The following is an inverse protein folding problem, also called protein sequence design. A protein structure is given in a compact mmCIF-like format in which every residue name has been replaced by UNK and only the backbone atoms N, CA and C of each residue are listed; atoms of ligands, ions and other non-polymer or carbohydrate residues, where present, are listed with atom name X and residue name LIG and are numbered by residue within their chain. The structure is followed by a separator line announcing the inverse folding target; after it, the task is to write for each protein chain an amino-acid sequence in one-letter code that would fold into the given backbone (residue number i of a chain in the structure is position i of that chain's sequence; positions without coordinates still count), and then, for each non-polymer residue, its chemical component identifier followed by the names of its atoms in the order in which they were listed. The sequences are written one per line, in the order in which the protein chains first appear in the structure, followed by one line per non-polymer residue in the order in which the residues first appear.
data_IF_854104024872
#
_entry.id   IF_854104024872
#
_cell.length_a   1.000
_cell.length_b   1.000
_cell.length_c   1.000
_cell.angle_alpha   90.00
_cell.angle_beta   90.00
_cell.angle_gamma   90.00
#
_symmetry.space_group_name_H-M   'P 1'
#
loop_
_entity.id
_entity.type
_entity.pdbx_description
1 polymer ?
#
# COMPACT_ATOMS: atom_id res chain seq x y z
N UNK A 1 -0.92 -12.18 13.03
CA UNK A 1 -1.45 -10.59 12.81
C UNK A 1 -2.97 -10.27 12.17
N UNK A 2 -3.77 -9.61 13.19
CA UNK A 2 -5.10 -9.45 12.26
C UNK A 2 -4.99 -8.34 11.59
N UNK A 3 -5.38 -7.94 10.15
CA UNK A 3 -5.68 -7.37 9.12
C UNK A 3 -7.02 -6.22 9.51
N UNK A 4 -8.17 -6.44 9.82
CA UNK A 4 -9.33 -6.27 9.85
C UNK A 4 -9.37 -4.84 9.86
N UNK A 5 -8.35 -4.18 10.52
CA UNK A 5 -8.51 -2.42 10.50
C UNK A 5 -8.08 -2.08 9.01
N UNK A 6 -6.95 -2.95 8.06
CA UNK A 6 -6.97 -1.54 6.59
C UNK A 6 -8.15 -2.11 6.48
N UNK A 7 -9.58 -2.58 6.28
CA UNK A 7 -10.61 -3.47 5.47
C UNK A 7 -12.11 -1.75 5.79
N UNK A 8 -12.04 -1.25 6.86
CA UNK A 8 -12.61 0.08 7.02
C UNK A 8 -12.87 0.71 6.00
N UNK A 9 -13.87 1.36 5.93
CA UNK A 9 -14.11 2.16 4.88
C UNK A 9 -13.53 3.53 5.00
N UNK A 10 -13.12 3.98 4.09
CA UNK A 10 -12.27 5.38 4.01
C UNK A 10 -13.61 6.35 4.25
N UNK A 11 -13.06 7.97 4.70
CA UNK A 11 -13.43 8.49 5.07
C UNK A 11 -13.35 9.73 3.43
N UNK A 12 -14.74 9.91 3.04
CA UNK A 12 -15.15 11.04 2.42
C UNK A 12 -14.00 12.56 2.41
N UNK A 13 -13.54 12.84 1.47
CA UNK A 13 -12.58 13.91 1.63
C UNK A 13 -13.48 15.12 1.75
N UNK A 14 -12.55 15.81 2.91
CA UNK A 14 -13.65 16.98 3.12
C UNK A 14 -14.94 17.13 4.08
N UNK A 15 -15.20 15.73 4.62
CA UNK A 15 -16.30 15.26 5.55
C UNK A 15 -15.29 15.21 7.37
N UNK A 16 -15.85 16.39 7.77
CA UNK A 16 -15.74 15.88 9.15
C UNK A 16 -16.18 14.63 10.13
N UNK A 17 -15.85 13.71 9.98
CA UNK A 17 -16.88 12.51 10.53
C UNK A 17 -16.65 12.31 11.93
N UNK A 18 -18.16 12.53 12.45
CA UNK A 18 -18.40 13.44 13.87
C UNK A 18 -19.07 11.41 14.05
N UNK A 19 -19.23 10.82 13.29
CA UNK A 19 -19.06 9.36 14.04
C UNK A 19 -18.43 8.56 15.48
N UNK A 20 -19.30 9.55 16.47
CA UNK A 20 -18.71 8.40 17.99
C UNK A 20 -17.92 7.28 17.49
N UNK A 21 -16.54 7.10 17.49
CA UNK A 21 -16.04 5.84 17.33
C UNK A 21 -16.87 4.77 18.43
N UNK A 22 -17.28 4.05 17.55
CA UNK A 22 -18.19 2.99 17.65
C UNK A 22 -17.31 2.33 18.92
N UNK A 23 -17.77 2.03 20.09
CA UNK A 23 -16.61 1.71 20.90
C UNK A 23 -16.18 0.25 21.31
N UNK A 24 -16.11 -0.30 20.25
CA UNK A 24 -15.57 -1.26 20.06
C UNK A 24 -14.12 -0.85 19.36
N UNK A 25 -13.39 0.08 18.88
CA UNK A 25 -12.53 0.26 18.08
C UNK A 25 -11.50 0.88 19.48
N UNK A 26 -12.07 1.33 20.33
CA UNK A 26 -11.24 2.22 21.65
C UNK A 26 -10.69 0.59 22.20
N UNK A 27 -11.39 -0.58 22.24
CA UNK A 27 -11.25 -1.55 23.07
C UNK A 27 -9.93 -2.72 22.28
N UNK A 28 -10.41 -2.65 21.22
CA UNK A 28 -9.42 -3.44 20.21
C UNK A 28 -8.19 -2.79 19.74
N UNK A 29 -7.96 -1.16 20.11
CA UNK A 29 -6.81 -0.22 19.97
C UNK A 29 -5.63 -0.39 21.62
N UNK A 30 -6.07 -1.22 22.39
CA UNK A 30 -5.05 -1.41 23.24
C UNK A 30 -5.17 -2.88 23.84
N UNK A 31 -5.54 -3.50 22.79
CA UNK A 31 -5.56 -5.33 23.09
C UNK A 31 -4.96 -5.93 22.10
N UNK A 32 -4.85 -5.15 20.57
CA UNK A 32 -4.24 -5.67 19.52
C UNK A 32 -3.15 -4.72 18.90
N UNK A 33 -1.40 -5.34 19.28
CA UNK A 33 -0.20 -4.56 18.73
C UNK A 33 -0.29 -4.78 16.86
N UNK A 34 -1.41 -5.53 16.30
CA UNK A 34 -1.19 -6.35 15.03
C UNK A 34 -0.95 -4.48 13.97
N UNK A 35 -1.31 -3.24 14.70
CA UNK A 35 -1.68 -2.16 13.82
C UNK A 35 0.15 -1.84 13.83
N UNK A 36 0.98 -2.02 15.10
CA UNK A 36 2.35 -1.70 15.21
C UNK A 36 3.62 -2.74 14.92
N UNK A 37 2.53 -3.98 15.01
CA UNK A 37 3.34 -5.03 14.54
C UNK A 37 3.39 -5.07 12.42
N UNK A 38 2.42 -5.06 12.25
CA UNK A 38 2.24 -4.36 10.85
C UNK A 38 3.35 -3.17 10.28
N UNK A 39 3.31 -1.82 11.25
CA UNK A 39 3.72 -1.32 10.98
C UNK A 39 5.26 -1.46 10.95
N UNK A 40 5.33 -2.27 11.87
CA UNK A 40 7.29 -2.47 12.15
C UNK A 40 7.40 -3.35 10.95
N UNK A 41 6.32 -4.12 10.19
CA UNK A 41 6.82 -4.94 9.41
C UNK A 41 7.21 -3.90 8.05
N UNK A 42 6.53 -3.05 7.77
CA UNK A 42 6.58 -2.03 6.48
C UNK A 42 7.88 -1.17 6.38
N UNK A 43 8.14 -0.83 7.66
CA UNK A 43 9.39 -0.41 8.23
C UNK A 43 10.83 -0.97 7.85
N UNK A 44 10.55 -2.34 8.26
CA UNK A 44 12.21 -2.93 8.61
C UNK A 44 12.27 -4.02 7.57
N UNK A 45 11.29 -4.58 6.59
CA UNK A 45 10.74 -5.93 6.15
C UNK A 45 12.42 -5.62 4.78
N UNK A 46 13.02 -5.68 4.35
CA UNK A 46 13.42 -6.32 2.94
C UNK A 46 12.24 -5.70 1.95
N UNK A 47 12.49 -5.37 1.07
CA UNK A 47 11.52 -5.20 -0.28
C UNK A 47 10.93 -6.37 -0.48
N UNK A 48 11.19 -7.65 -0.99
CA UNK A 48 10.30 -8.65 -1.48
C UNK A 48 10.01 -9.02 -0.55
N UNK A 49 9.92 -9.63 0.81
CA UNK A 49 9.06 -9.79 2.02
C UNK A 49 7.94 -8.67 2.32
N UNK A 50 8.13 -7.30 1.49
CA UNK A 50 7.38 -6.03 1.68
C UNK A 50 6.14 -6.74 0.51
N UNK A 51 6.96 -6.50 -0.69
CA UNK A 51 5.90 -6.53 -1.80
C UNK A 51 5.11 -8.14 -1.89
N UNK A 52 5.72 -9.31 -1.09
CA UNK A 52 4.64 -10.05 -0.43
C UNK A 52 3.76 -10.13 0.10
N UNK A 53 3.85 -9.16 1.54
CA UNK A 53 3.20 -8.53 2.82
C UNK A 53 2.13 -8.05 1.97
N UNK A 54 1.93 -6.68 1.04
CA UNK A 54 1.38 -5.83 -0.03
C UNK A 54 0.27 -6.74 -0.56
N UNK A 55 0.62 -7.67 -1.08
CA UNK A 55 0.17 -8.84 -2.24
C UNK A 55 -0.96 -9.70 -1.29
N UNK A 56 -0.56 -9.95 -0.25
CA UNK A 56 -1.52 -10.67 1.12
C UNK A 56 -2.59 -9.95 1.34
N UNK A 57 -2.53 -8.86 1.18
CA UNK A 57 -3.19 -7.52 2.23
C UNK A 57 -4.18 -7.09 0.81
N UNK A 58 -3.85 -7.01 -0.25
CA UNK A 58 -4.75 -6.85 -1.57
C UNK A 58 -5.48 -8.59 -1.95
N UNK A 59 -5.25 -9.41 -1.63
CA UNK A 59 -5.68 -10.20 -1.82
C UNK A 59 -6.61 -11.13 -0.80
N UNK A 60 -6.93 -10.37 0.21
CA UNK A 60 -7.75 -10.69 1.57
C UNK A 60 -9.05 -9.35 1.25
N UNK A 61 -8.51 -8.39 0.58
CA UNK A 61 -9.52 -7.39 0.33
C UNK A 61 -9.07 -6.04 -0.18
N UNK A 62 -10.69 -4.80 -0.48
CA UNK A 62 -10.07 -3.72 -1.22
C UNK A 62 -9.46 -3.07 0.57
N UNK A 63 -8.04 -2.38 0.64
CA UNK A 63 -7.49 -1.70 2.02
C UNK A 63 -7.77 -0.33 1.54
N UNK A 64 -8.34 0.03 3.01
CA UNK A 64 -8.43 1.95 2.98
C UNK A 64 -6.98 2.30 2.54
N UNK A 65 -7.08 3.12 1.79
CA UNK A 65 -6.09 3.84 1.06
C UNK A 65 -5.20 5.12 2.29
N UNK A 66 -5.65 5.52 3.11
CA UNK A 66 -5.64 6.22 3.90
C UNK A 66 -4.78 5.34 4.93
N UNK A 67 -5.53 4.41 5.76
CA UNK A 67 -4.65 3.42 6.71
C UNK A 67 -3.28 2.46 6.26
N UNK A 68 -3.47 1.96 4.59
CA UNK A 68 -2.16 1.74 4.11
C UNK A 68 -1.62 2.79 3.81
N UNK A 69 -1.26 3.98 3.75
CA UNK A 69 -0.58 5.28 3.25
C UNK A 69 0.20 4.92 5.00
N UNK A 70 -0.43 5.52 6.24
CA UNK A 70 -0.19 5.54 7.41
C UNK A 70 0.39 4.74 7.21
N UNK A 71 0.60 3.08 6.63
CA UNK A 71 2.11 2.02 7.48
C UNK A 71 3.47 2.34 6.38
N UNK A 72 3.27 2.94 5.25
CA UNK A 72 4.62 3.45 4.85
C UNK A 72 5.16 4.94 5.51
N UNK A 73 4.27 5.53 6.22
CA UNK A 73 4.75 6.91 6.70
C UNK A 73 3.82 8.07 7.10
N UNK A 74 4.23 9.05 6.54
CA UNK A 74 3.45 10.64 6.91
C UNK A 74 2.89 11.08 5.29
N UNK A 75 1.58 11.16 5.39
CA UNK A 75 0.93 11.16 3.62
C UNK A 75 0.62 12.91 3.55
N UNK A 76 0.60 13.79 2.35
CA UNK A 76 -0.19 14.70 2.42
C UNK A 76 -0.67 14.48 0.98
N UNK A 77 -1.93 14.89 0.84
CA UNK A 77 -2.56 14.79 -0.26
C UNK A 77 -2.12 15.85 -1.43
N UNK A 78 -1.95 15.25 -2.75
CA UNK A 78 -1.98 15.87 -3.73
C UNK A 78 -2.95 15.93 -4.99
N UNK A 79 -4.52 16.43 -4.81
CA UNK A 79 -5.15 16.36 -5.73
C UNK A 79 -4.85 16.31 -7.38
N UNK A 80 -4.52 15.53 -8.16
CA UNK A 80 -4.46 15.91 -9.61
C UNK A 80 -5.80 15.89 -10.57
N UNK A 81 -6.37 16.92 -10.34
CA UNK A 81 -8.02 16.63 -11.24
C UNK A 81 -7.78 17.09 -12.33
N UNK A 82 -6.72 16.41 -12.76
CA UNK A 82 -6.96 16.77 -14.39
C UNK A 82 -7.51 15.80 -14.98
N UNK A 83 -7.53 14.00 -14.63
CA UNK A 83 -7.40 12.60 -15.17
C UNK A 83 -8.32 12.51 -14.39
N UNK A 84 -9.75 12.69 -13.79
CA UNK A 84 -10.72 12.10 -12.72
C UNK A 84 -10.04 10.96 -11.70
N UNK A 85 -8.68 11.03 -11.79
CA UNK A 85 -7.88 9.80 -11.11
C UNK A 85 -7.23 10.91 -9.27
N UNK A 86 -7.75 10.06 -8.39
CA UNK A 86 -7.04 10.78 -7.00
C UNK A 86 -6.00 10.05 -6.71
N UNK A 87 -4.70 10.91 -6.96
CA UNK A 87 -3.29 10.76 -6.65
C UNK A 87 -3.07 10.90 -5.21
N UNK A 88 -2.62 9.78 -4.54
CA UNK A 88 -2.22 9.83 -3.30
C UNK A 88 -0.64 10.07 -2.76
N UNK A 89 0.05 11.17 -3.20
CA UNK A 89 1.59 10.88 -2.71
C UNK A 89 2.21 11.26 -1.39
N UNK A 90 3.17 10.04 -0.61
CA UNK A 90 3.80 10.37 0.29
C UNK A 90 4.91 11.26 0.41
N UNK A 91 4.33 12.10 1.88
CA UNK A 91 5.27 13.12 1.53
C UNK A 91 6.93 12.75 2.27
N UNK A 92 6.13 12.07 3.34
CA UNK A 92 8.21 11.11 3.77
C UNK A 92 7.47 9.65 4.64
N UNK A 93 8.30 9.03 3.95
CA UNK A 93 8.57 7.17 3.88
C UNK A 93 9.46 7.35 4.91
N UNK A 94 8.58 6.62 5.77
CA UNK A 94 9.22 6.06 7.57
C UNK A 94 10.20 4.41 6.48
N UNK A 95 11.05 4.28 6.12
CA UNK A 95 11.79 3.25 5.93
C UNK A 95 12.92 3.08 6.38
N UNK A 96 13.03 1.88 7.24
CA UNK A 96 14.70 1.72 7.57
C UNK A 96 16.10 1.59 6.76
N UNK A 97 15.48 0.91 5.70
CA UNK A 97 16.64 0.41 4.98
C UNK A 97 16.67 1.67 3.75
N UNK A 98 16.10 2.55 3.88
CA UNK A 98 16.10 4.02 2.77
C UNK A 98 15.77 3.40 1.11
N UNK A 99 15.07 2.40 0.91
CA UNK A 99 14.91 1.85 -0.26
C UNK A 99 13.93 1.44 -0.97
N UNK A 100 12.48 2.40 -0.41
CA UNK A 100 11.42 3.29 -1.18
C UNK A 100 11.42 4.45 -1.16
N UNK A 101 11.77 5.52 -1.84
CA UNK A 101 12.05 7.05 -2.42
C UNK A 101 10.85 7.61 -2.41
N UNK A 102 9.77 7.07 -2.96
CA UNK A 102 8.35 7.66 -3.19
C UNK A 102 7.31 6.45 -3.29
N UNK A 103 6.24 6.77 -2.50
CA UNK A 103 4.78 5.81 -2.94
C UNK A 103 3.68 6.83 -3.82
N UNK A 104 3.19 6.72 -4.45
CA UNK A 104 1.81 6.83 -4.85
C UNK A 104 0.89 5.99 -4.99
N UNK A 105 -0.61 6.53 -5.03
CA UNK A 105 -1.59 5.64 -4.58
C UNK A 105 -2.70 6.40 -5.55
N UNK A 106 -2.94 5.65 -6.70
CA UNK A 106 -4.00 5.84 -7.40
C UNK A 106 -5.96 5.23 -6.79
N UNK A 107 -6.31 6.15 -7.00
CA UNK A 107 -7.92 5.91 -5.79
C UNK A 107 -8.68 6.66 -7.14
N UNK A 108 -10.06 5.25 -6.96
CA UNK A 108 -11.59 6.18 -8.25
C UNK A 108 -11.91 6.68 -7.22
N UNK A 109 -12.15 7.99 -7.41
CA UNK A 109 -13.06 9.18 -6.68
C UNK A 109 -14.13 8.50 -6.31
N UNK A 110 -15.06 7.87 -7.14
CA UNK A 110 -16.20 7.66 -6.82
C UNK A 110 -16.67 6.63 -5.30
N UNK A 111 -15.86 5.19 -5.96
CA UNK A 111 -15.65 4.15 -5.04
C UNK A 111 -15.28 4.46 -3.99
N UNK A 112 -13.71 5.54 -3.65
CA UNK A 112 -12.48 5.37 -2.77
C UNK A 112 -11.81 3.75 -3.06
N UNK A 113 -11.88 3.17 -4.12
CA UNK A 113 -10.83 2.01 -4.06
C UNK A 113 -9.61 2.60 -4.54
N UNK A 114 -8.50 1.76 -4.04
CA UNK A 114 -7.03 2.12 -4.52
C UNK A 114 -7.02 0.62 -5.62
N UNK A 115 -6.99 1.47 -6.73
CA UNK A 115 -6.99 0.68 -7.90
C UNK A 115 -4.90 0.56 -8.50
N UNK A 116 -4.59 1.40 -7.94
CA UNK A 116 -2.76 1.59 -8.41
C UNK A 116 -2.03 1.62 -7.25
N UNK A 117 -0.84 1.17 -7.15
CA UNK A 117 0.14 1.35 -5.38
C UNK A 117 1.28 1.62 -6.52
N UNK A 118 1.86 2.61 -6.52
CA UNK A 118 3.28 2.93 -7.17
C UNK A 118 4.23 2.99 -5.93
N UNK A 119 5.55 1.94 -5.88
CA UNK A 119 6.39 1.94 -5.01
C UNK A 119 7.45 2.41 -6.45
N UNK A 120 8.33 3.34 -5.75
CA UNK A 120 9.83 3.70 -6.45
C UNK A 120 10.78 3.51 -5.73
N UNK A 121 11.67 2.44 -5.92
CA UNK A 121 12.70 1.77 -5.15
C UNK A 121 13.96 2.20 -5.67
N UNK A 122 15.46 2.45 -5.21
CA UNK A 122 16.65 2.76 -5.33
C UNK A 122 16.60 1.58 -5.96
N UNK A 123 16.93 -0.02 -5.41
CA UNK A 123 17.33 -1.21 -6.05
C UNK A 123 16.22 -2.11 -6.33
N UNK A 124 16.28 -2.66 -6.97
CA UNK A 124 15.67 -4.19 -7.49
C UNK A 124 15.66 -5.09 -6.75
N UNK A 125 14.85 -5.93 -5.89
CA UNK A 125 15.10 -7.35 -5.34
C UNK A 125 15.15 -8.55 -6.50
N UNK A 126 15.10 -9.71 -6.41
CA UNK A 126 15.80 -10.50 -6.78
C UNK A 126 14.14 -11.32 -7.35
N UNK A 127 14.09 -10.72 -8.56
CA UNK A 127 12.80 -10.88 -9.34
C UNK A 127 11.89 -12.31 -9.10
N UNK A 128 13.03 -13.12 -9.68
CA UNK A 128 12.48 -14.98 -9.14
C UNK A 128 12.48 -14.91 -8.36
N UNK A 129 12.87 -14.79 -7.32
CA UNK A 129 12.34 -15.00 -5.69
C UNK A 129 11.21 -14.39 -5.17
N UNK A 130 10.75 -12.98 -5.51
CA UNK A 130 9.25 -12.94 -5.48
C UNK A 130 8.47 -13.43 -6.25
N UNK A 131 8.80 -13.53 -7.48
CA UNK A 131 7.67 -14.61 -8.68
C UNK A 131 7.42 -15.86 -7.81
N UNK A 132 8.08 -16.64 -7.74
CA UNK A 132 8.30 -17.76 -6.68
C UNK A 132 7.18 -17.74 -5.62
N UNK A 133 7.76 -16.61 -4.29
CA UNK A 133 6.94 -16.64 -3.39
C UNK A 133 5.42 -16.31 -3.62
N UNK A 134 4.66 -15.37 -4.69
CA UNK A 134 3.87 -14.53 -5.08
C UNK A 134 2.95 -15.97 -5.53
N UNK A 135 3.67 -16.89 -6.53
CA UNK A 135 3.07 -18.19 -6.81
C UNK A 135 2.94 -19.09 -5.70
N UNK A 136 3.40 -19.20 -4.26
CA UNK A 136 3.21 -20.13 -3.58
C UNK A 136 2.13 -19.55 -2.77
N UNK A 137 2.05 -18.04 -2.67
CA UNK A 137 0.74 -17.17 -2.00
C UNK A 137 -0.14 -17.63 -2.70
N UNK A 138 -1.02 -17.15 -4.17
CA UNK A 138 -1.68 -17.41 -4.64
C UNK A 138 -1.29 -17.23 -6.29
N UNK A 139 -1.29 -18.75 -6.70
CA UNK A 139 -1.03 -18.41 -8.62
C UNK A 139 -1.74 -17.85 -9.36
N UNK A 140 -2.75 -17.17 -8.86
CA UNK A 140 -3.79 -16.15 -10.02
C UNK A 140 -3.49 -14.88 -9.58
N UNK A 141 -1.82 -14.45 -8.47
CA UNK A 141 -1.52 -13.19 -8.80
C UNK A 141 -0.52 -13.05 -10.11
N UNK A 142 -0.95 -11.88 -11.08
CA UNK A 142 -0.33 -11.67 -12.28
C UNK A 142 1.08 -11.35 -12.11
N UNK A 143 2.41 -11.71 -12.88
CA UNK A 143 3.70 -10.98 -12.25
C UNK A 143 4.08 -10.86 -13.90
N UNK A 144 4.28 -9.73 -14.23
CA UNK A 144 4.91 -9.07 -15.17
C UNK A 144 6.01 -8.20 -15.10
N UNK A 145 7.23 -8.31 -15.71
CA UNK A 145 8.58 -7.44 -15.83
C UNK A 145 8.29 -6.51 -16.76
N UNK A 146 8.98 -5.34 -16.11
CA UNK A 146 8.59 -4.20 -17.10
C UNK A 146 10.50 -3.40 -17.42
N UNK A 147 10.19 -2.50 -18.47
CA UNK A 147 11.61 -2.11 -18.56
C UNK A 147 12.52 -1.52 -17.60
N UNK A 148 11.34 -1.19 -16.50
CA UNK A 148 11.58 0.00 -15.84
C UNK A 148 11.23 -0.76 -14.30
N UNK A 149 10.83 -2.00 -13.92
CA UNK A 149 10.57 -2.61 -12.78
C UNK A 149 9.84 -4.15 -13.19
N UNK A 150 8.81 -3.94 -12.40
CA UNK A 150 7.87 -5.02 -12.56
C UNK A 150 6.29 -4.61 -11.86
N UNK A 151 5.61 -5.06 -12.23
CA UNK A 151 4.22 -4.91 -11.92
C UNK A 151 3.69 -6.33 -11.39
N UNK A 152 3.02 -6.42 -10.01
CA UNK A 152 2.09 -7.36 -10.32
C UNK A 152 0.30 -7.22 -9.72
N UNK A 153 -0.08 -8.45 -10.44
CA UNK A 153 -1.61 -7.63 -10.22
C UNK A 153 -2.31 -8.50 -9.62
N UNK A 154 -3.58 -8.42 -8.37
CA UNK A 154 -3.87 -8.86 -7.08
C UNK A 154 -5.28 -8.27 -7.64
N UNK A 155 -6.27 -9.55 -7.27
CA UNK A 155 -7.49 -8.78 -7.47
C UNK A 155 -7.51 -7.97 -8.63
N UNK A 156 -8.26 -7.02 -8.58
CA UNK A 156 -8.54 -5.64 -9.21
C UNK A 156 -7.54 -4.53 -9.78
N UNK A 157 -6.28 -4.62 -8.32
CA UNK A 157 -5.56 -3.68 -8.33
C UNK A 157 -4.25 -3.93 -8.55
N UNK A 158 -3.79 -3.09 -9.28
CA UNK A 158 -2.06 -3.31 -9.89
C UNK A 158 -1.11 -2.60 -8.92
N UNK A 159 -0.09 -2.97 -8.57
CA UNK A 159 0.87 -2.69 -7.73
C UNK A 159 2.77 -2.40 -8.59
N UNK A 160 2.71 -1.33 -8.91
CA UNK A 160 4.33 -1.21 -9.76
C UNK A 160 5.45 -0.97 -8.84
N UNK A 161 6.36 -2.42 -8.63
CA UNK A 161 7.54 -1.46 -8.15
C UNK A 161 8.46 -1.28 -9.31
N UNK A 162 9.17 0.40 -9.44
CA UNK A 162 9.19 1.10 -10.24
C UNK A 162 10.71 1.56 -9.75
N UNK A 163 12.12 1.61 -10.75
CA UNK A 163 13.02 1.76 -10.68
C UNK A 163 12.93 3.55 -10.52
N UNK A 164 13.25 3.97 -9.10
CA UNK A 164 13.65 5.49 -9.58
C UNK A 164 13.87 5.79 -10.69
N UNK A 165 13.74 6.64 -11.54
CA UNK A 165 14.38 6.98 -12.48
C UNK A 165 14.52 9.06 -12.35
N UNK A 166 15.99 8.96 -11.90
CA UNK A 166 15.96 11.04 -11.90
C UNK A 166 15.55 11.52 -13.02
N UNK A 167 14.89 12.03 -13.39
CA UNK A 167 14.93 13.31 -13.93
C UNK A 167 15.71 14.08 -14.12
N UNK A 168 16.86 13.99 -15.06
CA UNK A 168 17.87 14.56 -14.73
C UNK A 168 17.74 16.03 -15.75
#
# INVERSE_FOLDING_TARGET
MDKRFLYKKPNPIGVLDDSDVENDDLASWFLDDSRDVLKNKFEQSPIDELVIELADIFREGDPNFQTLAWLFGSSHIEEDNEEKIMIWRLHEIERTNEDIIRVEMHVDPQSLILRKLYLYVQMFPPLQLIKNKLNDLDPNIAFQETSDGFVIVVRECEIAILKNISQT
#
